data_IF_116821578650
#
_entry.id   IF_116821578650
#
_cell.length_a   1.000
_cell.length_b   1.000
_cell.length_c   1.000
_cell.angle_alpha   90.00
_cell.angle_beta   90.00
_cell.angle_gamma   90.00
#
_symmetry.space_group_name_H-M   'P 1'
#
loop_
_entity.id
_entity.type
_entity.pdbx_description
1 polymer ?
#
# COMPACT_ATOMS: atom_id res chain seq x y z
N UNK A 1 24.49 4.39 -26.12
CA UNK A 1 25.87 4.30 -25.74
C UNK A 1 26.88 4.07 -26.87
N UNK A 2 28.36 4.53 -26.53
CA UNK A 2 29.40 4.37 -27.29
C UNK A 2 30.70 4.05 -26.55
N UNK A 3 31.23 3.47 -27.49
CA UNK A 3 32.77 2.91 -26.23
C UNK A 3 33.41 2.14 -27.30
N UNK A 4 35.33 2.25 -27.52
CA UNK A 4 35.71 1.31 -27.56
C UNK A 4 36.21 -0.19 -27.20
N UNK A 5 35.68 -1.33 -27.79
CA UNK A 5 36.48 -2.99 -26.96
C UNK A 5 37.42 -2.52 -26.27
N UNK A 6 37.56 -2.89 -24.87
CA UNK A 6 38.70 -3.47 -24.57
C UNK A 6 39.10 -4.62 -24.06
N UNK A 7 38.10 -5.23 -23.64
CA UNK A 7 38.32 -6.84 -23.43
C UNK A 7 36.79 -7.43 -23.83
N UNK A 8 37.09 -8.48 -24.22
CA UNK A 8 35.89 -9.23 -24.72
C UNK A 8 36.09 -11.08 -23.43
N UNK A 9 35.27 -11.56 -22.81
CA UNK A 9 35.21 -12.56 -21.82
C UNK A 9 33.90 -13.40 -22.68
N UNK A 10 34.65 -14.78 -22.41
CA UNK A 10 33.58 -15.71 -23.13
C UNK A 10 32.52 -16.24 -21.25
N UNK A 11 31.71 -16.42 -21.42
CA UNK A 11 30.75 -17.21 -20.42
C UNK A 11 31.61 -18.72 -19.40
N UNK A 12 32.89 -18.67 -19.58
CA UNK A 12 33.56 -19.41 -18.93
C UNK A 12 34.39 -18.25 -17.73
N UNK A 13 34.76 -16.94 -18.40
CA UNK A 13 35.76 -15.90 -17.92
C UNK A 13 37.12 -15.59 -18.45
N UNK A 14 37.13 -16.57 -19.94
CA UNK A 14 38.25 -16.55 -20.64
C UNK A 14 38.05 -15.71 -21.32
N UNK A 15 39.58 -14.80 -21.64
CA UNK A 15 39.54 -13.84 -22.29
C UNK A 15 39.66 -13.90 -23.81
N UNK A 16 38.79 -13.70 -24.66
CA UNK A 16 38.70 -13.70 -26.46
C UNK A 16 38.86 -12.61 -26.77
N UNK A 17 39.84 -12.50 -28.45
CA UNK A 17 40.02 -11.66 -29.03
C UNK A 17 39.03 -11.70 -30.60
N UNK A 18 38.59 -12.50 -30.39
CA UNK A 18 37.52 -13.11 -31.43
C UNK A 18 36.00 -13.21 -31.37
N UNK A 19 35.11 -12.91 -31.73
CA UNK A 19 33.68 -13.87 -31.54
C UNK A 19 33.26 -13.75 -32.87
N UNK A 20 32.69 -14.65 -32.99
CA UNK A 20 32.11 -15.60 -34.49
C UNK A 20 30.53 -15.49 -33.99
N UNK A 21 30.12 -15.76 -35.34
CA UNK A 21 27.94 -15.79 -35.05
C UNK A 21 27.88 -16.77 -33.76
N UNK A 22 26.78 -16.49 -33.18
CA UNK A 22 26.11 -17.03 -32.25
C UNK A 22 26.73 -17.64 -30.58
N UNK A 23 28.00 -16.49 -30.74
CA UNK A 23 28.86 -17.18 -29.46
C UNK A 23 29.06 -15.64 -28.45
N UNK A 24 28.11 -16.25 -27.32
CA UNK A 24 27.50 -14.79 -26.46
C UNK A 24 29.25 -14.52 -25.97
N UNK A 25 29.23 -13.28 -26.11
CA UNK A 25 30.20 -12.27 -25.31
C UNK A 25 30.06 -10.98 -23.70
N UNK A 26 30.74 -11.48 -23.29
CA UNK A 26 30.56 -10.19 -22.00
C UNK A 26 31.99 -8.50 -22.57
N UNK A 27 31.14 -8.03 -23.14
CA UNK A 27 32.19 -6.39 -23.78
C UNK A 27 32.32 -5.78 -22.65
N UNK A 28 33.35 -5.20 -22.29
CA UNK A 28 33.94 -4.36 -21.24
C UNK A 28 34.72 -3.04 -22.35
N UNK A 29 34.26 -1.56 -21.88
CA UNK A 29 34.46 -0.16 -22.76
C UNK A 29 33.86 0.50 -22.96
N UNK A 30 31.85 0.07 -22.96
CA UNK A 30 31.09 1.41 -23.27
C UNK A 30 31.36 2.12 -22.79
N UNK A 31 30.75 3.36 -22.46
CA UNK A 31 30.47 4.51 -21.58
C UNK A 31 29.21 4.23 -20.73
N UNK A 32 28.84 3.50 -21.03
CA UNK A 32 27.20 3.00 -20.01
C UNK A 32 26.79 1.66 -20.60
N UNK A 33 25.91 0.96 -19.76
CA UNK A 33 25.15 -0.10 -19.96
C UNK A 33 24.21 0.23 -20.99
N UNK A 34 24.28 -0.88 -22.15
CA UNK A 34 22.96 -0.70 -23.14
C UNK A 34 21.99 -1.38 -22.47
N UNK A 35 20.70 -1.09 -23.24
CA UNK A 35 19.59 -1.66 -22.78
C UNK A 35 19.35 -3.09 -23.26
N UNK A 36 18.57 -3.78 -22.27
CA UNK A 36 18.53 -5.24 -22.96
C UNK A 36 17.30 -5.34 -24.53
N UNK A 37 18.14 -6.00 -25.16
CA UNK A 37 17.44 -6.04 -26.78
C UNK A 37 18.08 -4.75 -27.35
N UNK A 38 19.27 -3.91 -27.18
CA UNK A 38 19.63 -2.90 -27.79
C UNK A 38 20.19 -3.66 -28.97
N UNK A 39 20.46 -3.34 -30.56
CA UNK A 39 21.23 -3.32 -31.45
C UNK A 39 22.49 -2.88 -31.23
N UNK A 40 23.40 -3.78 -31.18
CA UNK A 40 25.11 -3.01 -31.61
C UNK A 40 25.36 -3.26 -32.71
N UNK A 41 26.16 -1.71 -33.07
CA UNK A 41 26.90 -1.82 -34.68
C UNK A 41 28.40 -1.00 -34.20
N UNK A 42 28.83 -2.12 -35.23
CA UNK A 42 30.36 -1.58 -35.26
C UNK A 42 30.63 -0.37 -36.02
N UNK A 43 30.84 0.83 -35.82
CA UNK A 43 31.61 2.19 -36.80
C UNK A 43 32.56 2.01 -36.83
N UNK A 44 32.98 2.64 -37.83
CA UNK A 44 34.63 2.93 -38.65
C UNK A 44 35.22 3.55 -37.63
N UNK A 45 34.91 4.66 -36.96
CA UNK A 45 35.82 5.99 -36.05
C UNK A 45 35.25 6.09 -34.99
N UNK A 46 35.55 6.40 -33.83
CA UNK A 46 34.98 6.35 -32.15
C UNK A 46 34.03 7.75 -32.83
N UNK A 47 34.79 8.77 -33.42
CA UNK A 47 33.73 9.95 -33.62
C UNK A 47 32.32 10.16 -34.28
N UNK A 48 32.39 8.86 -34.88
CA UNK A 48 31.31 9.39 -35.41
C UNK A 48 30.34 8.37 -34.49
N UNK A 49 30.84 7.39 -34.25
CA UNK A 49 29.77 6.53 -33.00
C UNK A 49 30.15 7.91 -32.00
N UNK A 50 30.70 8.47 -31.64
CA UNK A 50 30.11 9.04 -30.59
C UNK A 50 29.52 10.34 -30.86
N UNK A 51 29.11 10.97 -32.10
CA UNK A 51 28.08 12.06 -32.99
C UNK A 51 26.86 11.06 -32.85
N UNK A 52 26.58 9.73 -33.60
CA UNK A 52 25.06 9.27 -33.59
C UNK A 52 24.51 9.01 -32.08
N UNK A 53 25.91 8.55 -30.84
CA UNK A 53 25.36 8.13 -29.79
C UNK A 53 24.65 9.37 -29.09
N UNK A 54 25.47 10.21 -29.38
CA UNK A 54 24.87 11.85 -29.01
C UNK A 54 23.70 12.15 -29.35
N UNK A 55 23.47 12.16 -30.73
CA UNK A 55 22.60 12.46 -31.51
C UNK A 55 21.20 11.72 -31.08
N UNK A 56 21.09 10.13 -30.63
CA UNK A 56 20.31 9.32 -30.65
C UNK A 56 19.89 9.65 -28.86
N UNK A 57 20.31 9.90 -28.09
CA UNK A 57 19.96 10.06 -26.47
C UNK A 57 20.02 11.53 -26.32
N UNK A 58 19.56 12.58 -27.15
CA UNK A 58 19.22 13.53 -27.29
C UNK A 58 17.50 13.57 -27.73
N UNK A 59 17.77 12.57 -28.95
CA UNK A 59 16.30 12.35 -29.20
C UNK A 59 15.46 11.71 -28.32
N UNK A 60 16.08 10.45 -27.87
CA UNK A 60 15.36 9.82 -26.57
C UNK A 60 14.99 10.45 -25.41
N UNK A 61 15.50 11.70 -25.20
CA UNK A 61 15.59 12.83 -24.18
C UNK A 61 13.97 13.53 -24.38
N UNK A 62 13.87 13.98 -25.80
CA UNK A 62 13.13 14.73 -25.94
C UNK A 62 12.13 13.92 -25.89
N UNK A 63 11.80 12.91 -26.11
CA UNK A 63 10.76 12.03 -26.48
C UNK A 63 10.14 11.74 -25.07
N UNK A 64 11.07 11.29 -24.03
CA UNK A 64 11.07 10.93 -22.89
C UNK A 64 10.52 12.28 -22.20
N UNK A 65 10.56 13.73 -22.54
CA UNK A 65 10.07 14.82 -22.16
C UNK A 65 8.63 15.10 -22.64
N UNK A 66 8.17 14.54 -23.96
CA UNK A 66 7.38 14.37 -23.95
C UNK A 66 6.15 13.64 -24.00
N UNK A 67 6.56 12.78 -23.51
CA UNK A 67 5.76 11.70 -23.02
C UNK A 67 5.62 11.86 -21.60
N UNK A 68 6.24 12.94 -20.65
CA UNK A 68 6.11 13.02 -19.19
C UNK A 68 4.79 13.74 -19.17
N UNK A 69 3.25 13.22 -19.16
CA UNK A 69 2.12 13.84 -18.70
C UNK A 69 2.23 14.87 -17.58
N UNK A 70 1.95 16.08 -17.78
CA UNK A 70 2.20 16.95 -16.61
C UNK A 70 0.63 16.72 -15.53
N UNK A 71 0.40 16.83 -14.75
CA UNK A 71 -0.04 16.14 -13.71
C UNK A 71 -1.34 17.65 -14.20
N UNK A 72 -2.48 17.38 -14.70
CA UNK A 72 -3.59 18.36 -15.04
C UNK A 72 -4.31 18.86 -13.91
N UNK A 73 -5.04 19.98 -13.77
CA UNK A 73 -5.65 20.23 -13.07
C UNK A 73 -7.21 19.54 -12.33
N UNK A 74 -7.26 18.63 -13.57
CA UNK A 74 -8.43 17.93 -13.48
C UNK A 74 -8.13 16.71 -12.82
N UNK A 75 -6.42 15.95 -12.97
CA UNK A 75 -6.31 15.06 -12.06
C UNK A 75 -5.84 15.26 -10.92
N UNK A 76 -5.43 16.52 -10.45
CA UNK A 76 -6.02 17.26 -8.92
C UNK A 76 -6.71 17.07 -8.40
N UNK A 77 -8.08 17.47 -8.84
CA UNK A 77 -9.10 17.58 -8.65
C UNK A 77 -10.23 15.96 -8.34
N UNK A 78 -9.66 15.65 -9.13
CA UNK A 78 -10.00 13.50 -9.16
C UNK A 78 -9.18 12.76 -7.94
N UNK A 79 -8.05 13.19 -7.53
CA UNK A 79 -7.15 13.15 -6.80
C UNK A 79 -7.68 13.59 -5.04
N UNK A 80 -8.32 15.00 -5.38
CA UNK A 80 -8.98 15.50 -3.88
C UNK A 80 -10.21 15.34 -3.36
N UNK A 81 -10.76 14.73 -5.13
CA UNK A 81 -12.28 13.98 -4.62
C UNK A 81 -12.42 12.28 -3.89
N UNK A 82 -10.92 11.63 -4.06
CA UNK A 82 -10.91 10.66 -3.39
C UNK A 82 -10.45 10.52 -2.31
N UNK A 83 -10.05 11.76 -1.69
CA UNK A 83 -10.05 12.05 0.14
C UNK A 83 -9.12 11.74 0.43
N UNK A 84 -8.71 10.18 0.45
CA UNK A 84 -7.59 9.26 0.68
C UNK A 84 -6.63 8.45 -0.34
N UNK A 85 -6.15 9.10 -1.08
CA UNK A 85 -5.24 9.11 -1.81
C UNK A 85 -3.85 8.97 -1.42
N UNK A 86 -2.77 8.13 -1.63
CA UNK A 86 -1.47 7.86 -1.30
C UNK A 86 -0.81 7.56 -1.92
N UNK A 87 0.54 8.17 -2.39
CA UNK A 87 1.46 7.98 -3.33
C UNK A 87 2.40 6.86 -2.55
N UNK A 88 3.14 5.86 -2.61
CA UNK A 88 4.61 5.18 -2.23
C UNK A 88 5.11 5.55 -3.63
N UNK A 89 6.18 5.91 -2.73
CA UNK A 89 7.77 6.63 -3.77
C UNK A 89 8.81 5.78 -3.69
N UNK A 90 9.47 4.72 -4.62
CA UNK A 90 9.95 3.96 -4.84
C UNK A 90 11.58 3.97 -5.49
N UNK A 91 12.58 4.11 -4.92
CA UNK A 91 13.50 4.08 -6.23
C UNK A 91 14.26 2.53 -6.39
N UNK A 92 14.22 2.39 -7.43
CA UNK A 92 15.08 0.61 -7.75
C UNK A 92 16.75 0.73 -8.41
N UNK A 93 16.89 -0.12 -7.39
CA UNK A 93 18.31 -0.30 -7.99
C UNK A 93 18.73 -1.94 -8.47
N UNK A 94 19.51 -2.34 -9.52
CA UNK A 94 19.80 -3.91 -9.49
C UNK A 94 20.87 -3.81 -10.07
N UNK A 95 21.22 -4.85 -10.41
CA UNK A 95 22.92 -5.75 -10.50
C UNK A 95 22.89 -5.46 -12.11
N UNK A 96 21.68 -5.70 -12.67
CA UNK A 96 21.51 -6.13 -14.63
C UNK A 96 20.02 -4.92 -15.16
N UNK A 97 20.31 -4.49 -16.00
CA UNK A 97 19.08 -3.75 -16.49
C UNK A 97 17.92 -4.81 -16.08
N UNK A 98 18.15 -6.00 -16.79
CA UNK A 98 16.52 -6.26 -17.27
C UNK A 98 15.88 -6.62 -15.84
N UNK A 99 16.82 -7.19 -14.88
CA UNK A 99 16.00 -7.36 -13.23
C UNK A 99 15.15 -6.40 -13.09
N UNK A 100 15.96 -5.07 -12.92
CA UNK A 100 15.65 -3.49 -12.73
C UNK A 100 14.39 -3.19 -13.32
N UNK A 101 14.00 -3.28 -14.82
CA UNK A 101 12.66 -3.27 -15.81
C UNK A 101 11.95 -4.08 -14.99
N UNK A 102 12.14 -5.11 -15.10
CA UNK A 102 11.13 -6.96 -14.53
C UNK A 102 10.44 -6.13 -13.26
N UNK A 103 11.58 -5.90 -12.78
CA UNK A 103 11.09 -5.64 -11.08
C UNK A 103 10.07 -4.40 -10.72
N UNK A 104 10.63 -3.21 -11.96
CA UNK A 104 9.96 -1.69 -11.74
C UNK A 104 8.32 -2.17 -12.30
N UNK A 105 8.44 -2.82 -13.27
CA UNK A 105 6.97 -3.26 -14.09
C UNK A 105 6.15 -3.82 -13.50
N UNK A 106 6.97 -4.84 -12.25
CA UNK A 106 5.77 -5.59 -11.49
C UNK A 106 5.12 -4.82 -10.35
N UNK A 107 6.19 -3.80 -9.79
CA UNK A 107 5.70 -3.17 -9.18
C UNK A 107 5.07 -1.94 -9.21
N UNK A 108 4.96 -1.41 -10.36
CA UNK A 108 4.02 -0.49 -11.22
C UNK A 108 2.61 -0.93 -11.30
N UNK A 109 2.73 -2.33 -11.64
CA UNK A 109 1.19 -3.08 -11.85
C UNK A 109 0.57 -3.43 -10.31
N UNK A 110 1.08 -3.09 -8.61
CA UNK A 110 0.44 -3.19 -7.97
C UNK A 110 -0.15 -2.01 -7.45
N UNK A 111 0.05 -0.58 -8.72
CA UNK A 111 -1.17 0.64 -8.13
C UNK A 111 -2.60 0.39 -8.00
N UNK A 112 -2.95 0.78 -6.92
CA UNK A 112 -4.29 0.94 -6.99
C UNK A 112 -4.96 2.06 -7.20
N UNK A 113 -6.47 2.48 -7.00
CA UNK A 113 -7.06 4.12 -7.23
C UNK A 113 -6.80 4.81 -5.54
N UNK A 114 -6.58 4.21 -4.71
CA UNK A 114 -6.78 4.51 -3.42
C UNK A 114 -5.02 4.32 -3.09
N UNK A 115 -4.10 3.63 -3.79
CA UNK A 115 -2.19 4.00 -3.74
C UNK A 115 -1.69 3.95 -4.75
N UNK A 116 -0.93 4.42 -4.95
CA UNK A 116 -0.04 4.67 -6.13
C UNK A 116 1.06 4.62 -6.07
N UNK A 117 1.78 3.75 -6.88
CA UNK A 117 3.29 3.34 -6.48
C UNK A 117 3.84 4.08 -7.50
N UNK A 118 5.01 4.75 -7.49
CA UNK A 118 5.38 5.72 -8.35
C UNK A 118 7.17 5.62 -8.12
N UNK A 119 7.69 5.04 -9.36
CA UNK A 119 8.83 4.94 -9.94
C UNK A 119 9.96 5.86 -10.23
N UNK A 120 10.80 6.88 -8.44
CA UNK A 120 11.29 7.84 -9.11
C UNK A 120 12.33 7.69 -9.80
N UNK A 121 13.28 6.78 -10.07
CA UNK A 121 14.49 6.72 -9.89
C UNK A 121 14.33 5.09 -10.23
N UNK A 122 15.26 4.44 -11.19
CA UNK A 122 15.49 2.82 -11.82
C UNK A 122 17.16 3.21 -12.71
N UNK A 123 17.69 2.73 -11.79
CA UNK A 123 19.05 2.39 -12.51
C UNK A 123 20.13 1.21 -11.74
N UNK A 124 21.14 0.66 -12.58
CA UNK A 124 22.08 -0.42 -12.69
C UNK A 124 23.10 0.29 -11.87
N UNK A 125 23.49 -0.60 -10.72
CA UNK A 125 24.84 -0.90 -9.64
C UNK A 125 24.71 -0.80 -8.17
N UNK A 126 25.37 -0.68 -7.65
CA UNK A 126 25.33 -0.08 -6.02
C UNK A 126 24.39 0.87 -5.99
N UNK A 127 23.83 0.78 -4.65
CA UNK A 127 23.12 2.08 -4.49
C UNK A 127 24.09 3.33 -3.56
N UNK A 128 24.10 4.50 -4.02
CA UNK A 128 25.03 5.34 -4.26
C UNK A 128 24.40 6.63 -2.72
N UNK A 129 25.13 7.79 -2.93
CA UNK A 129 24.56 8.51 -2.11
C UNK A 129 23.44 9.29 -2.74
N UNK A 130 24.11 9.77 -3.57
CA UNK A 130 22.66 10.54 -4.91
C UNK A 130 21.26 9.97 -4.60
N UNK A 131 21.42 8.84 -4.59
CA UNK A 131 19.83 7.77 -4.77
C UNK A 131 19.73 8.09 -3.18
N UNK A 132 19.97 7.89 -2.07
CA UNK A 132 19.65 8.19 -0.70
C UNK A 132 19.37 9.63 -0.68
N UNK A 133 19.95 10.53 -1.26
CA UNK A 133 19.82 12.08 -1.43
C UNK A 133 18.32 12.38 -1.42
N UNK A 134 18.28 11.78 -2.63
CA UNK A 134 17.15 11.68 -3.84
C UNK A 134 15.62 11.13 -2.98
N UNK A 135 15.80 10.12 -2.50
CA UNK A 135 15.12 9.12 -1.50
C UNK A 135 14.85 10.17 -0.34
N UNK A 136 15.57 10.95 0.23
CA UNK A 136 15.47 11.52 1.59
C UNK A 136 14.22 12.70 1.08
N UNK A 137 14.78 13.08 -0.61
CA UNK A 137 14.14 14.86 -0.58
C UNK A 137 12.82 14.35 -1.26
N UNK A 138 11.84 13.30 -1.47
CA UNK A 138 10.50 12.49 -1.87
C UNK A 138 10.29 11.51 -1.13
N UNK A 139 10.69 11.65 -0.03
CA UNK A 139 10.04 10.47 0.82
C UNK A 139 9.78 8.78 0.44
N UNK A 140 10.92 8.95 0.00
CA UNK A 140 11.10 6.87 -1.37
C UNK A 140 11.61 6.52 0.00
N UNK A 141 11.34 5.15 -0.56
CA UNK A 141 12.47 3.87 -0.08
C UNK A 141 13.13 3.60 -1.15
N UNK A 142 14.04 2.99 -0.95
CA UNK A 142 15.06 2.31 -1.83
C UNK A 142 14.93 0.73 -1.67
N UNK A 143 14.64 0.08 -2.91
CA UNK A 143 14.94 -1.30 -3.29
C UNK A 143 16.06 -1.54 -4.20
N UNK A 144 16.81 -2.56 -3.30
CA UNK A 144 17.88 -2.99 -4.09
C UNK A 144 17.30 -4.42 -4.60
N UNK A 145 18.21 -5.15 -5.72
CA UNK A 145 17.83 -6.11 -6.12
C UNK A 145 19.42 -6.59 -6.55
N UNK A 146 19.97 -7.49 -5.31
CA UNK A 146 21.34 -8.33 -6.07
C UNK A 146 21.90 -7.19 -5.86
N UNK A 147 22.23 -6.24 -5.17
CA UNK A 147 22.65 -5.05 -5.25
C UNK A 147 23.16 -4.73 -3.52
N UNK A 148 24.33 -3.80 -3.75
CA UNK A 148 24.44 -3.40 -1.91
C UNK A 148 24.85 -2.02 -2.32
N UNK A 149 24.11 -1.38 -0.89
CA UNK A 149 25.21 0.24 -0.80
C UNK A 149 26.20 0.77 -0.26
N UNK A 150 26.84 1.15 -0.69
CA UNK A 150 28.35 2.10 -0.87
C UNK A 150 28.37 1.76 0.91
N UNK A 151 29.32 2.05 1.65
CA UNK A 151 29.51 2.38 3.10
C UNK A 151 29.33 3.84 3.79
N UNK A 152 29.59 4.59 2.47
CA UNK A 152 28.86 5.88 2.59
C UNK A 152 27.39 6.30 2.50
N UNK A 153 26.82 5.55 1.43
CA UNK A 153 25.36 5.63 1.34
C UNK A 153 24.67 5.12 2.45
N UNK A 154 24.97 3.77 3.07
CA UNK A 154 24.76 3.07 4.44
C UNK A 154 24.93 4.42 5.21
N UNK A 155 25.55 4.74 6.02
CA UNK A 155 25.83 5.63 7.02
C UNK A 155 24.96 6.93 6.94
N UNK A 156 24.71 7.82 5.27
CA UNK A 156 23.86 8.54 5.09
C UNK A 156 22.34 8.04 4.79
N UNK A 157 22.29 7.14 5.18
CA UNK A 157 20.60 6.10 5.03
C UNK A 157 20.24 6.17 6.53
N UNK A 158 21.19 5.49 7.31
CA UNK A 158 20.65 6.08 8.89
C UNK A 158 20.79 7.11 9.31
N UNK A 159 21.67 7.83 9.08
CA UNK A 159 21.47 9.54 9.52
C UNK A 159 19.94 9.92 9.17
N UNK A 160 19.91 9.69 7.88
CA UNK A 160 18.23 10.37 7.01
C UNK A 160 17.42 9.73 7.47
N UNK A 161 17.11 8.35 8.34
CA UNK A 161 16.49 7.45 8.17
C UNK A 161 15.87 6.76 7.02
N UNK A 162 16.57 6.83 5.84
CA UNK A 162 15.91 5.96 4.79
C UNK A 162 15.72 4.55 4.67
N UNK A 163 14.88 4.23 4.86
CA UNK A 163 14.96 2.55 4.52
C UNK A 163 14.74 2.19 3.03
N UNK A 164 16.54 0.83 3.41
CA UNK A 164 16.95 0.79 2.21
C UNK A 164 16.82 -1.03 2.21
N UNK A 165 15.95 -1.34 1.50
CA UNK A 165 15.37 -3.27 1.39
C UNK A 165 16.14 -3.68 0.47
N UNK A 166 16.75 -4.80 0.76
CA UNK A 166 17.58 -5.83 -0.74
C UNK A 166 16.81 -7.39 -0.53
N UNK A 167 17.07 -7.68 -1.72
CA UNK A 167 16.34 -8.34 -2.23
C UNK A 167 17.11 -9.00 -3.16
N UNK A 168 17.31 -10.52 -3.00
CA UNK A 168 18.02 -11.21 -4.01
C UNK A 168 16.22 -12.08 -4.94
N UNK A 169 15.14 -12.46 -4.34
CA UNK A 169 14.01 -12.65 -5.01
C UNK A 169 13.03 -11.69 -5.18
N UNK A 170 13.05 -11.22 -6.75
CA UNK A 170 11.60 -10.54 -6.92
C UNK A 170 10.36 -10.34 -6.33
N UNK A 171 10.12 -11.89 -5.82
CA UNK A 171 8.57 -12.20 -5.16
C UNK A 171 8.69 -11.82 -4.40
N UNK A 172 9.63 -11.67 -3.74
CA UNK A 172 9.94 -11.32 -1.99
C UNK A 172 9.67 -9.74 -1.95
N UNK A 173 10.18 -8.77 -2.90
CA UNK A 173 10.24 -7.61 -2.93
C UNK A 173 8.62 -7.09 -3.76
N UNK A 174 7.91 -7.99 -4.42
CA UNK A 174 6.45 -7.46 -4.39
C UNK A 174 5.78 -7.84 -3.37
N UNK A 175 5.83 -8.84 -2.72
CA UNK A 175 4.98 -9.10 -1.62
C UNK A 175 5.40 -7.82 -0.40
N UNK A 176 6.53 -7.73 -0.37
CA UNK A 176 7.13 -6.83 1.06
C UNK A 176 6.23 -4.87 0.71
N UNK A 177 6.51 -5.21 -0.90
CA UNK A 177 5.68 -3.37 -1.38
C UNK A 177 4.46 -3.80 -1.27
N UNK A 178 3.52 -4.54 -1.29
CA UNK A 178 2.63 -4.89 -1.44
C UNK A 178 1.87 -4.85 0.14
N UNK A 179 2.75 -5.43 1.05
CA UNK A 179 2.06 -5.38 2.30
C UNK A 179 2.15 -3.92 3.12
N UNK A 180 3.50 -3.46 2.53
CA UNK A 180 3.19 -1.58 2.97
C UNK A 180 2.04 -1.06 2.28
N UNK A 181 2.06 -0.99 1.32
CA UNK A 181 0.75 -0.96 0.88
C UNK A 181 -0.28 -0.85 1.72
N UNK A 182 -0.65 -2.47 2.14
CA UNK A 182 -2.15 -2.70 2.75
C UNK A 182 -2.14 -2.12 3.84
N UNK A 183 -0.83 -1.50 4.68
CA UNK A 183 -0.81 -0.96 5.62
C UNK A 183 -0.90 0.58 5.73
N UNK A 184 -0.71 1.27 4.68
CA UNK A 184 -1.01 2.32 3.96
C UNK A 184 -3.11 2.25 3.75
N UNK A 185 -3.23 1.34 3.69
CA UNK A 185 -4.92 1.70 3.56
C UNK A 185 -5.47 1.81 4.87
N UNK A 186 -6.77 2.71 4.70
CA UNK A 186 -7.22 2.93 5.84
C UNK A 186 -8.32 1.43 6.42
N UNK A 187 -8.12 1.12 7.79
CA UNK A 187 -9.11 0.26 7.97
C UNK A 187 -10.47 0.36 7.78
N UNK A 188 -11.39 -1.00 7.87
CA UNK A 188 -12.67 -0.84 7.17
C UNK A 188 -13.63 -1.44 8.26
N UNK A 189 -14.39 -0.45 8.41
CA UNK A 189 -15.25 -0.51 10.07
C UNK A 189 -15.92 -1.76 9.67
N UNK A 190 -15.91 -2.94 10.11
CA UNK A 190 -17.18 -4.05 10.30
C UNK A 190 -17.94 -4.38 11.29
N UNK A 191 -19.51 -4.06 11.28
CA UNK A 191 -20.03 -4.46 12.34
C UNK A 191 -20.30 -5.73 12.78
N UNK A 192 -19.72 -6.11 14.38
CA UNK A 192 -20.41 -7.44 14.50
C UNK A 192 -21.38 -7.05 15.98
N UNK A 193 -22.16 -8.40 15.43
CA UNK A 193 -23.13 -8.10 16.83
C UNK A 193 -22.46 -8.81 17.78
N UNK A 194 -22.74 -8.13 19.20
CA UNK A 194 -22.04 -8.83 20.44
C UNK A 194 -23.45 -9.34 21.16
N UNK A 195 -24.31 -9.04 20.96
CA UNK A 195 -25.59 -9.31 21.93
C UNK A 195 -26.90 -9.01 21.30
N UNK A 196 -27.74 -9.77 21.82
CA UNK A 196 -29.31 -9.65 21.79
C UNK A 196 -29.94 -10.23 23.21
N UNK A 197 -31.00 -9.01 22.64
CA UNK A 197 -31.99 -8.84 23.84
C UNK A 197 -33.40 -9.24 23.33
N UNK A 198 -33.95 -9.83 23.88
CA UNK A 198 -35.62 -9.66 23.72
C UNK A 198 -36.27 -8.92 24.59
N UNK A 199 -37.19 -8.02 24.23
CA UNK A 199 -38.11 -7.37 24.82
C UNK A 199 -39.45 -8.01 25.20
N UNK A 200 -39.58 -8.04 26.68
CA UNK A 200 -40.78 -9.12 27.12
C UNK A 200 -41.84 -7.91 27.86
N UNK A 201 -41.47 -6.99 28.22
CA UNK A 201 -42.41 -6.31 28.58
C UNK A 201 -41.84 -4.82 28.78
N UNK A 202 -42.68 -3.49 28.79
CA UNK A 202 -42.70 -2.03 28.36
C UNK A 202 -43.37 -1.32 29.36
N UNK A 203 -42.71 -0.32 30.47
CA UNK A 203 -42.44 0.40 31.30
C UNK A 203 -42.35 1.78 30.93
N UNK A 204 -43.02 2.54 31.28
CA UNK A 204 -43.29 3.53 30.27
C UNK A 204 -43.04 4.97 32.15
N UNK A 205 -42.19 5.17 32.45
CA UNK A 205 -41.76 6.11 33.58
C UNK A 205 -41.94 7.58 33.73
N UNK A 206 -42.80 8.11 34.04
CA UNK A 206 -42.84 9.65 34.00
C UNK A 206 -41.82 10.31 34.42
N UNK A 207 -41.18 10.94 33.65
CA UNK A 207 -39.28 11.38 33.59
C UNK A 207 -38.67 11.03 33.66
N UNK A 208 -38.77 9.24 33.42
CA UNK A 208 -37.16 8.82 32.91
C UNK A 208 -37.54 8.23 31.01
N UNK A 209 -38.58 8.37 30.32
CA UNK A 209 -39.16 8.11 29.41
C UNK A 209 -39.22 6.32 29.43
N UNK A 210 -39.25 5.58 28.20
CA UNK A 210 -39.80 4.18 27.79
C UNK A 210 -38.48 3.23 28.61
N UNK A 211 -38.62 2.31 29.01
CA UNK A 211 -38.12 1.29 29.64
C UNK A 211 -38.45 0.01 29.28
N UNK A 212 -37.63 -0.62 28.28
CA UNK A 212 -37.95 -2.35 28.00
C UNK A 212 -37.26 -3.19 29.33
N UNK A 213 -38.38 -3.73 29.74
CA UNK A 213 -37.74 -5.15 30.17
C UNK A 213 -37.35 -6.36 29.91
N UNK A 214 -36.03 -6.28 29.26
CA UNK A 214 -35.19 -7.08 28.36
C UNK A 214 -34.67 -8.35 29.28
N UNK A 215 -35.03 -9.45 28.31
CA UNK A 215 -34.26 -11.06 28.40
C UNK A 215 -32.59 -11.07 27.61
N UNK A 216 -31.96 -11.06 27.88
CA UNK A 216 -30.54 -11.27 27.21
C UNK A 216 -30.51 -12.97 26.55
N UNK A 217 -30.95 -12.76 25.32
CA UNK A 217 -30.69 -14.33 24.63
C UNK A 217 -29.47 -14.35 24.14
N UNK A 218 -28.40 -13.34 24.06
CA UNK A 218 -27.44 -14.22 23.28
C UNK A 218 -26.55 -13.22 23.63
N UNK A 219 -25.08 -13.37 23.83
CA UNK A 219 -23.52 -12.76 24.14
C UNK A 219 -24.14 -11.56 25.29
N UNK A 220 -23.25 -10.10 25.05
CA UNK A 220 -23.29 -9.97 26.46
C UNK A 220 -23.13 -7.57 26.15
N UNK A 221 -24.44 -7.48 26.87
CA UNK A 221 -24.61 -5.84 26.60
C UNK A 221 -24.16 -5.02 27.68
N UNK A 222 -23.11 -4.00 27.09
CA UNK A 222 -22.52 -3.00 27.67
C UNK A 222 -23.62 -1.37 27.48
N UNK A 223 -23.09 -0.69 28.91
CA UNK A 223 -24.01 0.26 28.48
C UNK A 223 -22.93 1.48 27.43
N UNK A 224 -22.07 0.70 26.99
CA UNK A 224 -21.68 1.75 25.59
C UNK A 224 -21.46 1.06 24.35
N UNK A 225 -22.60 -0.21 23.92
CA UNK A 225 -22.41 -1.12 22.88
C UNK A 225 -23.56 0.15 22.21
N UNK A 226 -23.53 -0.03 21.05
CA UNK A 226 -24.47 0.50 20.25
C UNK A 226 -25.45 -0.65 19.97
N UNK A 227 -26.79 0.04 19.50
CA UNK A 227 -28.07 -0.55 19.67
C UNK A 227 -29.34 -1.05 18.52
N UNK A 228 -29.90 -1.50 17.52
CA UNK A 228 -31.01 -1.59 17.18
C UNK A 228 -32.22 -2.15 17.51
N UNK A 229 -33.21 -1.65 17.13
CA UNK A 229 -34.11 -1.90 17.67
C UNK A 229 -35.11 -2.88 16.44
N UNK A 230 -35.14 -3.96 16.50
CA UNK A 230 -36.02 -4.97 15.41
C UNK A 230 -36.95 -5.45 15.76
N UNK A 231 -38.21 -4.58 14.79
CA UNK A 231 -39.45 -5.75 14.91
C UNK A 231 -39.75 -6.45 13.94
N UNK A 232 -40.11 -7.50 13.69
CA UNK A 232 -40.16 -8.48 12.58
C UNK A 232 -39.15 -8.67 11.69
N UNK A 233 -38.25 -8.43 12.23
CA UNK A 233 -36.71 -8.44 10.88
C UNK A 233 -36.23 -7.28 10.38
N UNK A 234 -37.09 -6.24 10.81
CA UNK A 234 -37.17 -4.77 10.47
C UNK A 234 -36.33 -4.00 11.25
N UNK A 235 -35.52 -3.09 11.02
CA UNK A 235 -34.86 -2.28 12.02
C UNK A 235 -35.61 -0.82 11.90
N UNK A 236 -36.55 -0.01 13.32
CA UNK A 236 -37.32 0.50 13.85
C UNK A 236 -36.21 1.56 13.93
N UNK A 237 -35.24 1.13 14.86
CA UNK A 237 -34.07 2.56 15.45
C UNK A 237 -32.52 2.19 15.06
N UNK A 238 -32.06 3.06 15.23
CA UNK A 238 -30.12 2.78 15.61
C UNK A 238 -29.84 3.93 16.32
N UNK A 239 -29.18 3.44 17.25
CA UNK A 239 -28.48 4.32 18.48
C UNK A 239 -28.09 3.88 19.55
N UNK A 240 -27.69 4.55 20.75
CA UNK A 240 -27.08 4.48 22.28
C UNK A 240 -28.24 4.36 23.13
N UNK A 241 -27.30 3.04 23.81
CA UNK A 241 -28.06 2.84 25.38
C UNK A 241 -28.27 4.02 26.10
N UNK A 242 -29.08 4.83 26.72
CA UNK A 242 -29.58 5.65 27.83
C UNK A 242 -28.68 5.03 29.08
N UNK A 243 -29.52 4.15 29.60
CA UNK A 243 -29.44 3.48 30.83
C UNK A 243 -29.61 1.72 30.56
N UNK A 244 -28.70 1.05 31.50
CA UNK A 244 -29.20 -0.39 31.00
C UNK A 244 -28.87 -0.18 32.89
N UNK A 245 -29.99 -1.33 33.53
CA UNK A 245 -30.43 -1.63 34.96
C UNK A 245 -30.58 -2.78 35.27
N UNK A 246 -30.24 -3.58 36.14
CA UNK A 246 -31.01 -4.79 36.68
C UNK A 246 -31.47 -4.34 37.74
N UNK A 247 -33.27 -5.02 37.88
CA UNK A 247 -33.48 -4.73 38.83
C UNK A 247 -33.96 -3.35 38.99
N UNK A 248 -33.36 -2.54 40.13
CA UNK A 248 -33.14 -1.10 40.37
C UNK A 248 -31.88 -0.38 40.51
N UNK A 249 -30.55 -1.25 40.26
CA UNK A 249 -29.19 -0.92 39.82
C UNK A 249 -29.32 -0.16 38.71
N UNK A 250 -28.00 0.62 38.25
CA UNK A 250 -27.22 0.87 37.07
C UNK A 250 -26.02 0.05 37.54
N UNK A 251 -26.20 -0.83 35.53
CA UNK A 251 -25.05 -1.76 35.60
C UNK A 251 -24.36 -1.55 34.25
N UNK A 252 -22.93 -1.63 34.73
CA UNK A 252 -22.18 -1.75 33.09
C UNK A 252 -22.31 -2.67 32.30
N UNK A 253 -22.40 -3.60 32.84
CA UNK A 253 -22.47 -5.23 31.49
C UNK A 253 -24.19 -5.90 32.27
N UNK A 254 -24.70 -6.41 31.46
CA UNK A 254 -25.31 -7.86 31.51
C UNK A 254 -25.00 -8.89 30.07
N UNK A 255 -25.10 -10.15 31.07
CA UNK A 255 -25.05 -11.05 30.68
C UNK A 255 -26.27 -12.18 29.90
N UNK A 256 -26.11 -13.16 28.79
CA UNK A 256 -26.83 -14.26 28.43
C UNK A 256 -27.68 -14.24 29.98
N UNK A 257 -29.06 -14.46 29.48
CA UNK A 257 -29.40 -15.35 30.83
C UNK A 257 -30.29 -14.69 31.70
N UNK A 258 -29.95 -13.08 32.04
CA UNK A 258 -30.38 -12.44 32.87
C UNK A 258 -31.15 -11.65 32.44
N UNK A 259 -32.13 -11.48 32.91
CA UNK A 259 -33.18 -9.68 32.89
C UNK A 259 -32.19 -8.47 33.23
N UNK A 260 -32.97 -7.40 32.27
CA UNK A 260 -32.72 -6.09 32.42
C UNK A 260 -33.15 -5.08 32.07
N UNK A 261 -33.03 -3.88 32.23
CA UNK A 261 -33.97 -2.99 31.93
C UNK A 261 -33.26 -1.95 30.88
N UNK A 262 -33.37 -1.87 29.65
CA UNK A 262 -32.54 -1.11 28.68
C UNK A 262 -33.84 0.26 28.17
N UNK A 263 -32.76 1.27 28.31
CA UNK A 263 -33.78 2.47 28.05
C UNK A 263 -33.13 3.12 26.79
N UNK A 264 -33.09 3.39 25.57
CA UNK A 264 -32.81 3.87 24.09
C UNK A 264 -32.59 5.49 23.99
N UNK A 265 -31.67 5.89 23.74
CA UNK A 265 -31.49 7.40 23.93
C UNK A 265 -32.14 7.78 22.67
N UNK A 266 -33.36 8.84 22.77
CA UNK A 266 -34.17 9.70 21.60
C UNK A 266 -34.94 8.61 21.14
N UNK A 267 -35.52 7.23 22.03
CA UNK A 267 -36.50 6.35 20.84
C UNK A 267 -37.21 5.99 22.15
N UNK A 268 -38.08 6.07 22.24
CA UNK A 268 -39.60 5.31 23.30
C UNK A 268 -40.58 4.56 22.72
N UNK A 269 -40.63 4.01 21.09
CA UNK A 269 -41.67 3.44 20.69
C UNK A 269 -41.23 1.92 20.90
N UNK A 270 -40.74 1.39 21.76
CA UNK A 270 -40.37 0.05 22.20
C UNK A 270 -41.26 -0.71 22.38
N UNK A 271 -41.78 -2.24 21.91
CA UNK A 271 -43.06 -2.86 22.26
C UNK A 271 -42.43 -4.02 22.36
N UNK A 272 -43.66 -4.86 22.88
CA UNK A 272 -43.12 -6.70 23.57
C UNK A 272 -43.13 -6.72 22.45
N UNK A 273 -41.90 -7.88 22.27
CA UNK A 273 -41.25 -8.47 21.24
C UNK A 273 -40.34 -8.11 19.94
N UNK A 274 -40.06 -6.79 20.42
CA UNK A 274 -39.06 -6.41 19.67
C UNK A 274 -37.55 -7.00 20.14
N UNK A 275 -37.00 -6.95 19.43
CA UNK A 275 -35.68 -7.65 19.48
C UNK A 275 -33.99 -6.62 19.37
N UNK A 276 -33.45 -6.19 20.59
CA UNK A 276 -32.84 -5.34 20.82
C UNK A 276 -31.34 -6.26 20.41
N UNK A 277 -30.66 -5.67 19.20
CA UNK A 277 -29.52 -6.49 18.64
C UNK A 277 -28.30 -5.35 19.26
N UNK A 278 -27.19 -5.70 19.76
CA UNK A 278 -26.06 -4.82 20.00
C UNK A 278 -25.17 -5.34 19.37
N UNK A 279 -24.43 -4.56 19.02
CA UNK A 279 -23.22 -4.30 17.81
C UNK A 279 -22.15 -2.97 17.90
N UNK A 280 -21.05 -3.98 17.81
CA UNK A 280 -19.72 -3.07 17.87
C UNK A 280 -19.14 -3.05 16.67
N UNK A 281 -18.64 -1.99 16.56
CA UNK A 281 -17.95 -1.13 15.23
C UNK A 281 -16.43 -1.71 15.42
N UNK A 282 -15.75 -3.16 14.34
CA UNK A 282 -14.63 -3.45 14.99
C UNK A 282 -13.98 -3.02 13.13
N UNK A 283 -12.65 -2.25 13.69
CA UNK A 283 -11.37 -1.77 12.60
C UNK A 283 -10.88 -3.14 12.48
N UNK A 284 -11.28 -3.88 11.04
CA UNK A 284 -10.42 -4.59 10.26
C UNK A 284 -9.43 -4.35 9.43
N UNK A 285 -8.55 -4.57 9.28
CA UNK A 285 -7.25 -4.59 8.32
C UNK A 285 -7.79 -4.71 7.06
N UNK A 286 -7.65 -3.70 5.69
CA UNK A 286 -7.82 -4.18 4.30
C UNK A 286 -6.42 -5.09 3.80
N UNK A 287 -6.82 -5.83 2.82
CA UNK A 287 -5.92 -6.75 2.39
C UNK A 287 -6.09 -6.53 0.58
N UNK A 288 -5.39 -6.44 0.22
CA UNK A 288 -5.37 -5.72 -1.65
C UNK A 288 -4.94 -6.85 -2.57
#
# INVERSE_FOLDING_TARGET
>A
HYGRVKAMTDYRGKRKKEAGPATPVQVLGLTGAPQAGDRIQVMETEREARELATQRQQLAREQSIRTKKHITLDEIGRRLAIGSFKELNILVKGDVDGSVEALSDSLLKLSTPEVKVNILSKGVGAISESDVLLASASDAIIIGFQVRPSQSARRLAEQEQIDIRLYSIIYNAINEVKDAMEGMLAPTLHEVIVANAEVRQVFNITKVGTIAGCMMTDGTMTRKTRVRVVRDGIVQYTGDIQDLKRFKDDVSEVRQGYECGISIKGFNDLQEGDNIEGFEEQEIKRKL
#
